data_IF_307956106184
#
_entry.id   IF_307956106184
#
_cell.length_a   1.000
_cell.length_b   1.000
_cell.length_c   1.000
_cell.angle_alpha   90.00
_cell.angle_beta   90.00
_cell.angle_gamma   90.00
#
_symmetry.space_group_name_H-M   'P 1'
#
loop_
_entity.id
_entity.type
_entity.pdbx_description
1 polymer ?
#
# COMPACT_ATOMS: atom_id res chain seq x y z
N UNK A 1 -39.71 -45.09 -34.54
CA UNK A 1 -37.89 -45.67 -34.01
C UNK A 1 -37.94 -45.18 -32.84
N UNK A 2 -38.41 -45.94 -31.66
CA UNK A 2 -38.27 -45.50 -30.38
C UNK A 2 -36.68 -45.91 -29.75
N UNK A 3 -35.93 -44.98 -29.37
CA UNK A 3 -34.35 -45.70 -28.34
C UNK A 3 -35.19 -45.56 -27.18
N UNK A 4 -35.56 -46.80 -26.57
CA UNK A 4 -35.62 -47.09 -24.89
C UNK A 4 -33.56 -46.68 -24.89
N UNK A 5 -33.83 -45.83 -23.53
CA UNK A 5 -32.85 -45.33 -22.72
C UNK A 5 -32.59 -46.83 -22.09
N UNK A 6 -31.40 -47.28 -21.38
CA UNK A 6 -31.77 -48.32 -20.35
C UNK A 6 -31.26 -47.75 -18.67
N UNK A 7 -32.29 -48.13 -17.91
CA UNK A 7 -32.38 -47.68 -16.55
C UNK A 7 -32.04 -49.30 -15.98
N UNK A 8 -30.99 -49.96 -15.89
CA UNK A 8 -30.26 -50.78 -15.14
C UNK A 8 -29.40 -51.07 -14.76
N UNK A 9 -28.63 -50.45 -13.77
CA UNK A 9 -27.33 -51.20 -12.46
C UNK A 9 -27.26 -50.10 -11.44
N UNK A 10 -28.12 -49.48 -10.93
CA UNK A 10 -27.70 -48.85 -9.76
C UNK A 10 -28.16 -48.99 -8.52
N UNK A 11 -28.93 -50.19 -8.67
CA UNK A 11 -29.32 -50.81 -7.63
C UNK A 11 -28.47 -52.37 -7.05
N UNK A 12 -27.79 -52.73 -7.91
CA UNK A 12 -27.08 -53.71 -7.76
C UNK A 12 -25.15 -52.95 -7.27
N UNK A 13 -24.83 -52.21 -7.45
CA UNK A 13 -23.99 -51.68 -6.77
C UNK A 13 -23.64 -50.80 -5.46
N UNK A 14 -24.74 -50.58 -4.72
CA UNK A 14 -25.16 -49.83 -3.99
C UNK A 14 -25.02 -51.16 -2.59
N UNK A 15 -25.57 -52.24 -2.90
CA UNK A 15 -25.43 -53.61 -1.99
C UNK A 15 -24.49 -54.16 -2.00
N UNK A 16 -23.41 -54.13 -2.84
CA UNK A 16 -22.18 -54.28 -2.80
C UNK A 16 -20.94 -53.52 -2.23
N UNK A 17 -21.22 -52.09 -1.58
CA UNK A 17 -20.52 -51.33 -0.73
C UNK A 17 -20.50 -51.18 0.54
N UNK A 18 -21.75 -51.95 0.96
CA UNK A 18 -22.40 -52.04 2.31
C UNK A 18 -21.92 -53.35 2.89
N UNK A 19 -21.11 -54.25 2.07
CA UNK A 19 -20.77 -55.37 2.87
C UNK A 19 -19.89 -55.27 4.29
N UNK A 20 -19.90 -55.91 4.91
CA UNK A 20 -19.02 -55.66 6.43
C UNK A 20 -17.99 -56.24 6.22
N UNK A 21 -16.60 -56.24 6.21
CA UNK A 21 -15.18 -56.54 6.53
C UNK A 21 -15.06 -56.80 7.87
N UNK A 22 -14.92 -57.88 8.48
CA UNK A 22 -14.22 -57.99 10.07
C UNK A 22 -12.63 -57.56 9.93
N UNK A 23 -12.05 -56.62 10.12
CA UNK A 23 -10.74 -56.29 10.54
C UNK A 23 -10.69 -56.72 12.16
N UNK A 24 -9.56 -57.37 12.26
CA UNK A 24 -9.20 -58.06 13.64
C UNK A 24 -7.62 -57.58 14.03
N UNK A 25 -6.95 -57.26 15.25
CA UNK A 25 -5.56 -57.22 15.16
C UNK A 25 -5.48 -58.54 16.23
N UNK A 26 -4.22 -59.08 15.85
CA UNK A 26 -4.54 -60.04 16.97
C UNK A 26 -2.93 -60.08 17.58
N UNK A 27 -2.84 -60.65 18.59
CA UNK A 27 -1.36 -60.88 19.30
C UNK A 27 -0.69 -61.91 18.88
N UNK A 28 1.05 -62.15 18.23
CA UNK A 28 1.35 -63.52 17.74
C UNK A 28 1.43 -64.08 18.90
N UNK A 29 2.07 -63.74 20.19
CA UNK A 29 2.39 -64.45 21.16
C UNK A 29 1.35 -64.71 22.04
N UNK A 30 0.02 -64.54 22.37
CA UNK A 30 -0.99 -64.67 22.83
C UNK A 30 -1.81 -65.35 21.74
N UNK A 31 -1.88 -64.99 20.48
CA UNK A 31 -3.07 -64.96 19.54
C UNK A 31 -4.89 -64.71 20.12
N UNK A 32 -4.72 -63.99 20.83
CA UNK A 32 -5.82 -62.97 21.32
C UNK A 32 -6.19 -62.22 20.71
N UNK A 33 -7.76 -62.17 20.25
CA UNK A 33 -8.09 -60.84 19.30
C UNK A 33 -8.47 -59.55 20.03
N UNK A 34 -7.01 -58.38 20.19
CA UNK A 34 -7.49 -57.03 21.36
C UNK A 34 -7.84 -56.42 20.34
N UNK A 35 -8.45 -56.31 19.53
CA UNK A 35 -9.05 -55.20 18.55
C UNK A 35 -9.88 -55.95 17.54
N UNK A 36 -11.45 -55.28 17.67
CA UNK A 36 -11.97 -55.84 16.21
C UNK A 36 -13.35 -54.82 16.16
N UNK A 37 -12.96 -54.76 14.80
CA UNK A 37 -14.27 -53.47 14.45
C UNK A 37 -14.61 -54.14 12.82
N UNK A 38 -16.21 -54.07 12.64
CA UNK A 38 -16.74 -54.46 11.50
C UNK A 38 -16.49 -53.20 10.66
N UNK A 39 -16.06 -53.16 9.72
CA UNK A 39 -15.50 -51.85 8.37
C UNK A 39 -16.35 -52.74 7.46
N UNK A 40 -17.35 -51.45 6.89
CA UNK A 40 -17.66 -51.50 5.05
C UNK A 40 -16.91 -50.49 4.43
N UNK A 41 -17.16 -51.04 3.18
CA UNK A 41 -16.95 -50.04 2.08
C UNK A 41 -16.77 -48.58 2.41
N UNK A 42 -18.14 -48.08 2.68
CA UNK A 42 -18.60 -46.97 2.74
C UNK A 42 -17.77 -46.50 3.64
N UNK A 43 -18.10 -47.51 4.89
CA UNK A 43 -17.71 -46.67 6.38
C UNK A 43 -16.03 -46.33 6.33
N UNK A 44 -15.00 -47.02 5.61
CA UNK A 44 -13.89 -46.56 5.48
C UNK A 44 -13.43 -45.36 4.46
N UNK A 45 -14.61 -44.83 3.62
CA UNK A 45 -14.23 -43.78 2.78
C UNK A 45 -14.79 -42.86 3.77
N UNK A 46 -15.83 -43.02 4.40
CA UNK A 46 -16.02 -41.63 5.34
C UNK A 46 -15.09 -41.47 6.13
N UNK A 47 -14.82 -42.51 7.30
CA UNK A 47 -13.60 -42.43 8.27
C UNK A 47 -12.61 -41.61 7.64
N UNK A 48 -11.94 -41.81 6.18
CA UNK A 48 -11.00 -41.23 5.62
C UNK A 48 -11.22 -40.03 5.22
N UNK A 49 -12.23 -39.64 5.05
CA UNK A 49 -12.94 -38.05 4.18
C UNK A 49 -12.53 -37.43 5.72
N UNK A 50 -12.64 -38.13 6.93
CA UNK A 50 -13.10 -37.33 8.18
C UNK A 50 -11.79 -37.16 8.28
N UNK A 51 -10.84 -38.07 8.71
CA UNK A 51 -9.19 -38.01 8.80
C UNK A 51 -8.58 -36.73 8.15
N UNK A 52 -9.42 -36.76 6.51
CA UNK A 52 -8.89 -35.52 5.77
C UNK A 52 -9.14 -33.89 6.16
N UNK A 53 -10.33 -34.16 6.68
CA UNK A 53 -10.95 -32.46 6.98
C UNK A 53 -10.49 -32.45 8.02
N UNK A 54 -9.94 -33.38 9.17
CA UNK A 54 -9.77 -33.07 10.83
C UNK A 54 -7.95 -32.50 10.07
N UNK A 55 -7.33 -33.40 9.67
CA UNK A 55 -5.64 -32.93 9.29
C UNK A 55 -6.43 -31.97 8.25
N UNK A 56 -6.18 -31.24 7.69
CA UNK A 56 -6.65 -30.12 6.94
C UNK A 56 -7.03 -28.91 8.10
N UNK A 57 -7.86 -29.16 9.20
CA UNK A 57 -8.31 -28.22 10.25
C UNK A 57 -7.39 -27.99 11.07
N UNK A 58 -6.51 -28.94 11.68
CA UNK A 58 -4.88 -29.02 12.20
C UNK A 58 -3.88 -28.23 11.43
N UNK A 59 -4.29 -28.01 10.23
CA UNK A 59 -2.67 -27.71 9.39
C UNK A 59 -2.98 -25.75 9.34
N UNK A 60 -4.75 -25.50 8.82
CA UNK A 60 -5.34 -24.78 8.93
C UNK A 60 -4.98 -23.50 10.10
N UNK A 61 -5.20 -24.57 11.45
CA UNK A 61 -5.24 -23.76 12.83
C UNK A 61 -3.58 -23.95 13.30
N UNK A 62 -2.63 -25.06 12.55
CA UNK A 62 -1.25 -24.56 12.95
C UNK A 62 -0.80 -22.81 12.42
N UNK A 63 -1.13 -23.31 10.62
CA UNK A 63 -1.01 -22.17 10.33
C UNK A 63 -1.45 -20.40 10.91
N UNK A 64 -2.43 -20.54 11.36
CA UNK A 64 -3.02 -19.43 12.14
C UNK A 64 -2.56 -18.88 13.74
N UNK A 65 -2.18 -19.91 14.54
CA UNK A 65 -1.61 -19.98 15.31
C UNK A 65 -0.36 -19.71 15.55
N UNK A 66 0.73 -19.99 14.46
CA UNK A 66 2.15 -20.13 14.55
C UNK A 66 2.38 -19.02 13.61
N UNK A 67 4.04 -18.76 13.62
CA UNK A 67 4.25 -17.11 13.01
C UNK A 67 4.70 -18.04 11.50
N UNK A 68 4.00 -19.35 10.93
CA UNK A 68 4.47 -19.64 9.42
C UNK A 68 3.88 -19.06 8.71
N UNK A 69 2.40 -18.83 8.80
CA UNK A 69 1.91 -18.22 8.19
C UNK A 69 3.37 -16.62 7.04
N UNK A 70 3.85 -16.53 7.78
CA UNK A 70 4.82 -15.11 7.21
C UNK A 70 5.46 -15.63 6.69
N UNK A 71 5.55 -16.86 6.34
CA UNK A 71 7.16 -17.19 5.19
C UNK A 71 6.52 -18.13 4.12
N UNK A 72 4.81 -17.92 3.96
CA UNK A 72 4.40 -18.37 2.68
C UNK A 72 4.01 -16.69 2.09
N UNK A 73 4.77 -17.10 0.64
CA UNK A 73 5.33 -16.02 -0.31
C UNK A 73 3.19 -15.37 -0.53
N UNK A 74 2.52 -14.13 0.05
CA UNK A 74 1.42 -13.93 -0.21
C UNK A 74 0.88 -13.14 0.42
N UNK A 75 1.24 -14.10 1.77
CA UNK A 75 0.44 -13.26 3.09
C UNK A 75 0.75 -12.24 4.12
N UNK A 76 1.74 -11.48 3.76
CA UNK A 76 2.36 -10.54 4.30
C UNK A 76 1.04 -9.24 4.17
N UNK A 77 0.93 -9.52 5.38
CA UNK A 77 0.31 -7.43 5.66
C UNK A 77 0.98 -6.48 4.80
N UNK A 78 0.38 -5.52 4.78
CA UNK A 78 0.57 -4.21 4.03
C UNK A 78 1.46 -3.28 4.65
N UNK A 79 0.81 -3.92 6.19
CA UNK A 79 1.85 -2.72 7.17
C UNK A 79 3.48 -3.49 7.50
N UNK A 80 3.41 -4.82 7.02
CA UNK A 80 4.63 -5.43 7.33
C UNK A 80 5.71 -5.24 6.47
N UNK A 81 5.25 -4.95 5.39
CA UNK A 81 5.53 -4.67 3.89
C UNK A 81 6.61 -3.16 4.20
N UNK A 82 5.58 -2.26 4.38
CA UNK A 82 5.81 -0.78 4.99
C UNK A 82 7.01 -0.81 6.07
N UNK A 83 6.94 -1.67 7.05
CA UNK A 83 7.88 -1.59 8.09
C UNK A 83 9.39 -2.39 7.91
N UNK A 84 8.80 -3.20 6.27
CA UNK A 84 10.44 -4.31 6.27
C UNK A 84 11.53 -3.06 4.79
N UNK A 85 10.16 -2.05 4.35
CA UNK A 85 11.24 -1.33 3.46
C UNK A 85 11.33 0.01 4.37
N UNK A 86 10.66 0.08 5.53
CA UNK A 86 11.35 1.40 6.63
C UNK A 86 12.55 1.11 7.08
N UNK A 87 12.76 -0.47 7.71
CA UNK A 87 14.14 -1.23 7.84
C UNK A 87 15.04 -1.27 6.74
N UNK A 88 14.87 -1.39 5.66
CA UNK A 88 15.58 -1.69 4.54
C UNK A 88 16.44 -0.41 4.58
N UNK A 89 15.41 0.76 4.24
CA UNK A 89 15.68 2.17 3.86
C UNK A 89 17.52 2.39 5.47
N UNK A 90 16.66 2.47 6.47
CA UNK A 90 17.68 2.30 7.49
C UNK A 90 18.86 1.70 7.53
N UNK A 91 18.86 0.51 7.43
CA UNK A 91 20.02 -0.05 6.81
C UNK A 91 20.95 0.47 5.30
N UNK A 92 20.71 0.75 4.27
CA UNK A 92 20.90 1.68 3.85
C UNK A 92 21.81 2.61 4.35
N UNK A 93 21.04 3.59 4.72
CA UNK A 93 21.53 5.01 5.79
C UNK A 93 22.77 4.07 6.44
N UNK A 94 22.50 3.51 7.33
CA UNK A 94 24.14 2.65 7.90
C UNK A 94 25.13 2.41 7.60
N UNK A 95 24.60 1.52 6.11
CA UNK A 95 25.08 1.22 5.04
C UNK A 95 26.72 1.61 4.53
N UNK A 96 25.72 3.19 4.23
CA UNK A 96 26.60 4.38 3.75
C UNK A 96 27.66 4.79 4.63
N UNK A 97 26.90 5.47 5.93
CA UNK A 97 27.90 5.71 7.55
C UNK A 97 28.85 4.61 7.00
N UNK A 98 29.33 3.31 7.43
CA UNK A 98 30.03 2.39 7.39
C UNK A 98 31.01 2.49 6.38
N UNK A 99 30.48 2.42 5.17
CA UNK A 99 31.47 2.79 4.29
C UNK A 99 32.30 3.70 3.98
N UNK A 100 32.07 5.34 4.80
CA UNK A 100 32.69 6.61 4.81
C UNK A 100 33.73 6.06 5.68
N UNK A 101 33.19 5.46 6.97
CA UNK A 101 34.17 5.01 8.11
C UNK A 101 35.31 4.17 7.79
N UNK A 102 34.64 3.17 6.85
CA UNK A 102 35.97 2.22 6.39
C UNK A 102 37.21 2.68 5.41
N UNK A 103 36.14 3.98 4.89
CA UNK A 103 37.31 4.77 3.65
C UNK A 103 38.09 6.03 4.71
N UNK A 104 37.75 6.30 5.83
CA UNK A 104 38.72 7.37 6.70
C UNK A 104 39.45 5.95 7.19
N UNK A 105 39.05 4.74 7.89
CA UNK A 105 39.66 4.17 8.49
C UNK A 105 41.29 3.66 7.37
N UNK A 106 40.89 3.52 6.35
CA UNK A 106 41.92 3.22 5.31
C UNK A 106 43.21 4.32 5.13
N UNK A 107 42.31 5.38 4.56
CA UNK A 107 43.57 6.51 4.42
C UNK A 107 43.89 6.69 6.21
N UNK A 108 43.61 6.42 7.59
CA UNK A 108 43.96 6.50 8.79
C UNK A 108 45.43 5.31 8.51
N UNK A 109 44.80 4.25 8.33
CA UNK A 109 46.11 3.53 7.92
C UNK A 109 47.20 4.02 7.45
N UNK A 110 46.70 4.17 5.77
CA UNK A 110 48.10 4.43 4.90
C UNK A 110 48.96 5.71 5.30
N UNK A 111 48.62 6.47 6.15
CA UNK A 111 49.50 7.78 6.99
C UNK A 111 50.17 7.13 7.80
N UNK A 112 49.46 6.67 8.59
CA UNK A 112 50.41 5.16 9.29
C UNK A 112 51.31 4.78 9.10
N UNK A 113 50.86 4.33 7.94
CA UNK A 113 52.17 2.98 7.27
C UNK A 113 53.27 3.67 6.81
N UNK A 114 52.91 4.73 6.42
CA UNK A 114 54.12 6.16 5.76
C UNK A 114 53.81 5.51 4.45
N UNK A 115 52.79 5.15 3.99
CA UNK A 115 52.83 4.98 2.31
C UNK A 115 52.16 6.58 1.58
N UNK A 116 52.15 7.51 2.34
CA UNK A 116 51.09 8.32 1.73
C UNK A 116 51.71 10.03 2.23
N UNK A 117 52.44 10.69 1.09
CA UNK A 117 53.20 12.42 1.73
C UNK A 117 51.38 12.73 2.27
N UNK A 118 51.90 13.77 3.74
CA UNK A 118 51.24 13.92 4.10
C UNK A 118 50.34 15.67 3.65
N UNK A 119 50.65 16.04 2.29
CA UNK A 119 50.47 17.21 1.67
C UNK A 119 49.64 16.92 0.94
N UNK A 120 49.22 15.94 0.57
CA UNK A 120 48.19 15.57 -0.66
C UNK A 120 46.54 15.24 0.14
N UNK A 121 46.23 15.04 1.54
CA UNK A 121 44.82 15.53 1.96
C UNK A 121 44.45 16.46 1.27
N UNK A 122 43.10 15.97 0.35
CA UNK A 122 42.24 16.76 -0.33
C UNK A 122 41.01 16.23 0.63
N UNK A 123 40.83 17.60 1.51
CA UNK A 123 39.16 17.42 1.93
C UNK A 123 38.25 17.30 0.89
N UNK A 124 37.52 15.66 1.05
CA UNK A 124 36.76 15.15 0.50
C UNK A 124 35.57 16.45 0.95
N UNK A 125 35.53 17.18 0.19
CA UNK A 125 34.00 17.96 0.19
C UNK A 125 33.33 17.74 -0.52
N UNK A 126 31.97 17.74 0.15
CA UNK A 126 31.03 17.10 -0.69
C UNK A 126 30.52 17.92 -1.97
N UNK A 127 30.73 18.92 -1.86
CA UNK A 127 30.47 19.92 -3.44
C UNK A 127 31.81 19.58 -4.73
N UNK A 128 32.91 18.48 -4.39
CA UNK A 128 33.82 18.56 -5.42
C UNK A 128 32.97 16.82 -5.69
N UNK A 129 32.18 16.05 -4.58
CA UNK A 129 31.59 14.88 -5.05
C UNK A 129 30.16 14.90 -5.86
N UNK A 130 29.49 16.12 -5.51
CA UNK A 130 28.36 16.45 -6.55
C UNK A 130 29.26 16.52 -8.32
N UNK A 131 30.15 17.57 -8.11
CA UNK A 131 30.90 17.49 -9.58
C UNK A 131 31.63 16.11 -10.17
N UNK A 132 32.05 15.62 -9.37
CA UNK A 132 32.67 13.90 -9.75
C UNK A 132 31.41 13.23 -10.04
N UNK A 133 30.43 13.14 -9.23
CA UNK A 133 29.06 12.30 -9.51
C UNK A 133 28.43 13.22 -11.13
N UNK A 134 28.51 14.28 -11.10
CA UNK A 134 28.08 14.81 -12.85
C UNK A 134 28.83 14.35 -14.04
N UNK A 135 30.10 14.08 -13.26
CA UNK A 135 31.48 13.81 -14.41
C UNK A 135 31.73 12.43 -14.70
N UNK A 136 31.06 11.36 -13.70
CA UNK A 136 31.02 9.96 -13.67
C UNK A 136 29.90 9.66 -13.83
N UNK A 137 28.81 10.09 -14.24
CA UNK A 137 27.50 10.03 -14.86
C UNK A 137 27.17 10.56 -16.71
N UNK A 138 28.79 10.15 -17.06
CA UNK A 138 28.56 9.71 -18.59
C UNK A 138 28.09 8.07 -18.30
N UNK A 139 27.22 7.83 -18.71
CA UNK A 139 26.48 6.73 -19.39
C UNK A 139 27.68 5.72 -20.28
N UNK A 140 28.05 4.86 -19.82
CA UNK A 140 28.94 4.12 -20.28
C UNK A 140 28.43 3.51 -21.75
N UNK A 141 29.34 3.25 -23.09
CA UNK A 141 28.23 2.93 -24.63
C UNK A 141 27.56 1.72 -24.53
N UNK A 142 27.88 0.58 -23.51
CA UNK A 142 27.10 -0.50 -23.09
C UNK A 142 25.51 -0.25 -22.79
N UNK A 143 26.01 0.80 -21.75
CA UNK A 143 24.52 1.15 -20.80
C UNK A 143 23.64 1.85 -21.01
N UNK A 144 23.87 2.83 -22.73
CA UNK A 144 23.02 3.37 -23.37
C UNK A 144 22.66 1.89 -24.70
N UNK A 145 23.77 1.75 -25.00
CA UNK A 145 22.74 0.22 -25.35
C UNK A 145 21.89 -0.32 -25.09
N UNK A 146 22.55 -0.56 -23.79
CA UNK A 146 21.27 -1.56 -22.87
C UNK A 146 20.15 -0.82 -22.65
N UNK A 147 19.87 0.73 -22.54
CA UNK A 147 18.91 1.23 -22.01
C UNK A 147 18.01 1.64 -23.49
N UNK A 148 18.51 1.64 -24.99
CA UNK A 148 18.23 1.69 -26.14
C UNK A 148 17.48 0.58 -26.32
N UNK A 149 17.90 -0.64 -26.05
CA UNK A 149 17.56 -1.94 -26.40
C UNK A 149 16.06 -2.37 -25.86
N UNK A 150 16.34 -1.77 -24.06
CA UNK A 150 15.43 -2.01 -23.53
C UNK A 150 13.86 -1.09 -23.66
N UNK A 151 14.15 0.52 -24.17
CA UNK A 151 13.26 0.91 -24.80
C UNK A 151 12.40 0.65 -26.06
N UNK A 152 13.16 -0.33 -26.67
CA UNK A 152 12.59 -0.57 -27.59
C UNK A 152 11.82 -2.00 -27.75
N UNK A 153 12.19 -2.87 -26.43
CA UNK A 153 11.10 -3.99 -26.07
C UNK A 153 9.97 -3.43 -25.55
N UNK A 154 10.55 -2.50 -24.71
CA UNK A 154 9.27 -2.22 -23.88
C UNK A 154 8.10 -1.25 -24.95
N UNK A 155 8.56 -0.59 -25.94
CA UNK A 155 7.90 0.01 -26.71
C UNK A 155 6.36 -0.58 -27.31
N UNK A 156 6.80 -1.53 -27.18
CA UNK A 156 5.62 -2.50 -28.02
C UNK A 156 5.17 -3.81 -27.08
N UNK A 157 5.50 -3.91 -25.57
CA UNK A 157 5.02 -4.78 -24.90
C UNK A 157 3.60 -3.83 -24.47
N UNK A 158 2.69 -4.12 -24.93
CA UNK A 158 1.17 -3.57 -24.92
C UNK A 158 0.31 -4.86 -23.89
N UNK A 159 1.24 -5.54 -23.50
CA UNK A 159 0.84 -6.56 -22.19
C UNK A 159 1.51 -6.36 -20.98
N UNK A 160 1.04 -6.03 -19.35
CA UNK A 160 1.53 -6.10 -18.01
C UNK A 160 2.51 -5.13 -17.95
N UNK A 161 1.69 -4.00 -18.09
CA UNK A 161 2.12 -2.71 -17.54
C UNK A 161 1.12 -3.12 -15.71
N UNK A 162 1.92 -4.14 -15.24
CA UNK A 162 2.69 -3.86 -13.35
C UNK A 162 2.57 -2.54 -13.47
N UNK A 163 1.78 -1.90 -12.55
CA UNK A 163 2.88 -0.61 -12.66
C UNK A 163 4.04 -0.75 -12.16
N UNK A 164 5.05 -0.82 -12.38
CA UNK A 164 6.41 -0.93 -11.95
C UNK A 164 6.12 0.39 -11.03
N UNK A 165 6.85 0.43 -9.67
CA UNK A 165 6.72 1.03 -8.31
C UNK A 165 6.27 2.48 -8.80
N UNK A 166 5.64 3.11 -9.26
CA UNK A 166 5.27 4.54 -9.36
C UNK A 166 4.95 4.92 -8.00
N UNK A 167 6.13 6.04 -7.74
CA UNK A 167 5.40 6.81 -6.59
C UNK A 167 4.12 6.81 -6.70
N UNK A 168 2.95 6.59 -5.53
CA UNK A 168 1.68 6.56 -6.13
C UNK A 168 1.43 8.04 -6.74
N UNK A 169 0.65 7.98 -7.65
CA UNK A 169 0.40 9.16 -8.55
C UNK A 169 -0.53 9.75 -7.48
N UNK A 170 0.08 10.82 -7.10
CA UNK A 170 -1.20 11.11 -6.14
C UNK A 170 -1.88 12.10 -6.51
N UNK A 171 -2.94 11.66 -7.07
CA UNK A 171 -4.04 12.47 -7.72
C UNK A 171 -5.00 13.19 -6.68
N UNK A 172 -4.53 14.50 -6.22
CA UNK A 172 -5.39 15.75 -5.71
C UNK A 172 -6.71 15.63 -6.82
N UNK A 173 -7.72 15.52 -6.10
CA UNK A 173 -9.27 15.89 -6.91
C UNK A 173 -9.37 17.71 -6.79
N UNK A 174 -10.53 17.99 -7.66
CA UNK A 174 -10.69 19.50 -7.29
C UNK A 174 -11.44 19.61 -6.14
N UNK A 175 -11.53 20.17 -4.68
CA UNK A 175 -12.21 20.40 -3.48
C UNK A 175 -13.78 21.10 -4.26
N UNK A 176 -14.04 21.65 -5.42
CA UNK A 176 -14.74 22.62 -5.86
C UNK A 176 -15.30 22.58 -7.05
N UNK A 177 -16.12 22.63 -7.79
CA UNK A 177 -16.33 22.83 -9.12
C UNK A 177 -16.14 24.76 -9.05
N UNK A 178 -14.95 25.47 -9.55
CA UNK A 178 -15.04 26.82 -9.80
C UNK A 178 -13.84 27.24 -10.10
N UNK A 179 -14.05 28.76 -10.13
CA UNK A 179 -12.54 29.11 -10.83
C UNK A 179 -11.50 29.96 -9.86
N UNK A 180 -10.75 29.90 -9.19
CA UNK A 180 -9.75 30.43 -8.71
C UNK A 180 -9.86 32.24 -8.47
N UNK A 181 -10.40 32.85 -7.69
CA UNK A 181 -10.47 34.26 -8.02
C UNK A 181 -8.82 35.19 -6.77
N UNK A 182 -8.59 34.01 -6.02
CA UNK A 182 -7.33 34.36 -5.10
C UNK A 182 -6.55 33.14 -5.61
N UNK A 183 -5.17 33.31 -6.13
CA UNK A 183 -4.50 32.67 -5.84
C UNK A 183 -3.29 32.43 -4.57
N UNK A 184 -2.56 30.99 -4.19
CA UNK A 184 -1.39 31.35 -3.57
C UNK A 184 -0.43 31.98 -3.09
N UNK A 185 -0.33 32.61 -1.93
CA UNK A 185 0.44 33.63 -1.62
C UNK A 185 1.14 33.71 -0.85
N UNK A 186 2.55 33.09 -0.23
CA UNK A 186 2.80 32.59 1.01
C UNK A 186 3.13 33.63 1.75
N UNK A 187 3.06 35.16 2.15
CA UNK A 187 3.46 36.63 2.41
C UNK A 187 1.88 36.87 2.90
N UNK A 188 0.61 36.71 1.98
CA UNK A 188 -0.46 37.33 2.14
C UNK A 188 -1.64 36.15 2.47
N UNK A 189 -1.93 35.17 1.83
CA UNK A 189 -2.87 34.00 2.06
C UNK A 189 -2.12 32.74 1.82
N UNK A 190 -2.40 31.52 2.80
CA UNK A 190 -1.62 30.03 2.37
C UNK A 190 -2.48 29.04 1.80
N UNK A 191 -3.47 29.68 1.61
CA UNK A 191 -4.27 29.07 0.42
C UNK A 191 -4.40 29.47 -0.95
N UNK A 192 -6.08 29.02 -1.48
CA UNK A 192 -6.48 29.61 -2.46
C UNK A 192 -7.95 29.95 -2.21
N UNK A 193 -8.23 31.02 -3.00
CA UNK A 193 -9.85 31.00 -2.72
C UNK A 193 -10.59 30.77 -3.96
N UNK A 194 -11.51 29.74 -4.01
CA UNK A 194 -12.61 29.47 -4.84
C UNK A 194 -13.73 30.34 -4.97
N UNK A 195 -14.38 30.70 -6.44
CA UNK A 195 -15.44 31.29 -6.64
C UNK A 195 -16.21 30.29 -7.06
N UNK A 196 -17.41 29.91 -6.77
CA UNK A 196 -18.04 28.48 -7.03
C UNK A 196 -20.33 29.65 -6.93
N UNK A 197 -20.34 28.56 -7.91
CA UNK A 197 -22.37 28.88 -7.48
C UNK A 197 -22.67 28.24 -6.37
N UNK A 198 -23.77 29.25 -5.83
CA UNK A 198 -24.17 28.91 -4.77
C UNK A 198 -24.70 27.58 -4.35
N UNK A 199 -24.52 26.87 -3.10
CA UNK A 199 -24.86 26.02 -2.42
C UNK A 199 -23.99 24.28 -3.44
N UNK A 200 -22.55 24.92 -3.76
CA UNK A 200 -21.81 23.82 -4.62
C UNK A 200 -21.20 23.03 -3.26
N UNK A 201 -20.90 21.26 -3.83
CA UNK A 201 -20.54 20.83 -2.71
C UNK A 201 -18.95 20.83 -2.87
N UNK A 202 -18.31 20.79 -1.47
CA UNK A 202 -17.32 20.67 -1.67
C UNK A 202 -16.88 19.04 -1.05
N UNK A 203 -15.39 18.92 -1.47
CA UNK A 203 -15.31 17.01 -2.07
C UNK A 203 -14.16 17.39 -1.22
N UNK A 204 -13.30 16.09 -0.60
CA UNK A 204 -12.28 15.59 -0.02
C UNK A 204 -11.12 15.81 -1.18
N UNK A 205 -10.23 15.89 -1.33
CA UNK A 205 -9.38 16.38 -2.29
C UNK A 205 -8.76 14.63 -2.60
N UNK A 206 -8.77 14.11 -1.30
CA UNK A 206 -7.93 12.66 -1.34
C UNK A 206 -8.93 11.77 -0.24
N UNK A 207 -8.10 10.23 -0.51
CA UNK A 207 -8.87 9.33 0.87
C UNK A 207 -7.67 10.25 2.34
N UNK A 208 -8.74 10.20 3.20
CA UNK A 208 -8.47 10.84 4.56
C UNK A 208 -9.18 10.66 5.79
N UNK A 209 -8.93 11.32 6.90
CA UNK A 209 -9.87 11.26 8.28
C UNK A 209 -9.82 12.53 8.22
N UNK A 210 -11.18 12.94 8.45
CA UNK A 210 -11.85 14.22 9.24
C UNK A 210 -10.68 14.44 10.59
N UNK A 211 -9.85 15.40 10.88
CA UNK A 211 -9.33 15.77 12.33
C UNK A 211 -9.51 16.78 13.41
N UNK A 212 -10.07 17.93 12.32
CA UNK A 212 -10.85 18.57 13.13
C UNK A 212 -11.88 19.67 12.09
N UNK A 213 -12.93 19.91 12.88
CA UNK A 213 -13.84 21.09 12.48
C UNK A 213 -14.38 22.14 13.46
N UNK A 214 -14.19 23.21 13.11
CA UNK A 214 -14.01 24.43 13.81
C UNK A 214 -15.17 25.17 12.90
N UNK A 215 -15.46 26.50 13.89
CA UNK A 215 -16.28 27.43 13.96
C UNK A 215 -15.80 28.80 13.88
N UNK A 216 -15.89 29.76 12.74
CA UNK A 216 -15.51 31.12 13.28
C UNK A 216 -16.20 32.20 12.58
N UNK A 217 -16.49 33.29 13.47
CA UNK A 217 -17.45 34.56 12.43
C UNK A 217 -16.82 34.61 11.51
N UNK A 218 -15.91 35.25 10.94
CA UNK A 218 -15.01 35.62 10.22
C UNK A 218 -14.61 34.19 8.40
N UNK A 219 -14.97 32.67 9.07
CA UNK A 219 -14.20 32.20 8.32
C UNK A 219 -15.47 30.60 7.90
N UNK A 220 -16.72 31.34 8.38
CA UNK A 220 -17.76 30.63 8.59
C UNK A 220 -16.99 28.98 9.08
N UNK A 221 -18.05 27.41 9.13
CA UNK A 221 -17.18 26.07 9.01
C UNK A 221 -16.29 26.21 8.50
N UNK A 222 -15.12 25.48 9.36
CA UNK A 222 -13.73 24.86 8.70
C UNK A 222 -13.34 23.40 8.79
N UNK A 223 -12.83 22.48 8.14
CA UNK A 223 -12.81 21.35 8.15
C UNK A 223 -11.02 20.91 8.05
N UNK A 224 -10.85 20.14 8.15
CA UNK A 224 -8.84 19.35 8.10
C UNK A 224 -8.85 18.39 8.12
N UNK A 225 -8.90 17.71 6.68
CA UNK A 225 -8.39 16.56 6.81
C UNK A 225 -7.39 16.11 6.61
N UNK A 226 -7.01 14.82 7.27
CA UNK A 226 -5.37 14.31 7.35
C UNK A 226 -5.49 13.57 6.24
N UNK A 227 -4.43 13.69 5.34
CA UNK A 227 -4.39 12.21 4.09
C UNK A 227 -3.09 11.82 4.43
N UNK A 228 -3.20 10.48 3.37
CA UNK A 228 -1.41 10.11 3.71
C UNK A 228 -0.51 10.59 3.20
N UNK A 229 0.66 10.38 3.78
CA UNK A 229 2.24 10.64 3.36
C UNK A 229 2.54 12.21 4.02
N UNK A 230 1.70 12.85 5.07
CA UNK A 230 1.80 14.21 5.61
C UNK A 230 1.08 14.92 5.14
N UNK A 231 0.53 14.89 4.32
CA UNK A 231 -0.95 16.06 3.75
C UNK A 231 -1.70 16.06 4.62
N UNK A 232 -2.24 17.42 4.69
CA UNK A 232 -3.33 17.93 5.24
C UNK A 232 -3.74 19.19 4.73
N UNK A 233 -5.17 19.13 4.43
CA UNK A 233 -6.31 19.58 3.66
C UNK A 233 -7.46 20.23 4.59
N UNK A 234 -7.21 21.64 4.40
CA UNK A 234 -8.23 22.70 5.12
C UNK A 234 -9.18 23.29 4.57
N UNK A 235 -10.23 23.06 4.71
CA UNK A 235 -11.65 24.02 3.96
C UNK A 235 -12.64 24.87 4.93
N UNK A 236 -11.95 26.03 4.50
CA UNK A 236 -12.95 26.97 5.06
C UNK A 236 -14.16 27.45 4.07
N UNK A 237 -15.15 28.23 5.47
CA UNK A 237 -16.15 29.19 4.77
C UNK A 237 -17.45 28.12 4.34
N UNK A 238 -17.27 26.75 4.55
CA UNK A 238 -18.30 25.58 4.22
C UNK A 238 -19.78 26.15 5.42
N UNK A 239 -20.82 26.21 4.54
CA UNK A 239 -22.20 26.49 5.43
C UNK A 239 -22.68 25.29 6.26
N UNK A 240 -23.04 24.40 5.50
CA UNK A 240 -23.38 22.81 5.80
C UNK A 240 -22.37 21.66 5.87
N UNK A 241 -21.78 21.47 7.39
CA UNK A 241 -20.92 20.47 7.56
C UNK A 241 -21.51 18.63 7.03
N UNK A 242 -21.29 17.90 6.45
CA UNK A 242 -21.78 16.81 6.43
C UNK A 242 -21.17 15.40 6.95
N UNK A 243 -19.50 15.95 7.54
CA UNK A 243 -18.96 14.99 8.04
C UNK A 243 -18.62 15.35 9.55
N UNK A 244 -18.34 14.51 10.30
CA UNK A 244 -17.88 14.61 11.69
C UNK A 244 -16.38 14.52 12.16
N UNK A 245 -15.70 14.60 13.16
CA UNK A 245 -14.28 14.82 13.86
C UNK A 245 -14.57 13.18 13.61
N UNK A 246 -12.94 12.77 12.79
CA UNK A 246 -13.03 11.17 13.37
C UNK A 246 -13.51 10.39 11.66
N UNK A 247 -14.34 10.74 10.91
CA UNK A 247 -15.09 10.15 10.12
C UNK A 247 -13.96 10.09 8.95
N UNK A 248 -13.92 8.83 8.22
CA UNK A 248 -13.07 8.39 7.30
C UNK A 248 -13.20 9.17 5.90
N UNK A 249 -13.20 9.51 5.42
CA UNK A 249 -13.49 10.34 4.15
C UNK A 249 -12.53 9.82 2.62
N UNK A 250 -13.61 9.09 1.22
CA UNK A 250 -12.61 9.29 -0.18
C UNK A 250 -12.36 10.40 -0.73
N UNK A 251 -11.71 10.29 -1.59
CA UNK A 251 -11.33 11.51 -2.93
C UNK A 251 -12.68 11.65 -3.30
N UNK A 252 -12.84 12.94 -3.43
CA UNK A 252 -14.24 13.29 -3.96
C UNK A 252 -15.24 12.95 -3.33
N UNK A 253 -15.31 12.87 -2.37
CA UNK A 253 -16.49 12.23 -1.26
C UNK A 253 -16.91 13.67 -0.22
N UNK A 254 -18.44 13.64 -0.64
CA UNK A 254 -19.06 15.29 -0.21
C UNK A 254 -18.62 15.45 1.19
N UNK A 255 -17.76 16.58 2.03
CA UNK A 255 -17.80 17.24 3.15
C UNK A 255 -18.98 17.97 3.46
N UNK A 256 -19.03 18.90 2.88
CA UNK A 256 -19.94 19.38 2.90
C UNK A 256 -20.72 20.45 1.89
N UNK A 257 -21.11 21.80 2.11
CA UNK A 257 -21.90 22.56 1.47
C UNK A 257 -21.71 24.12 1.75
N UNK A 258 -21.06 24.72 0.08
CA UNK A 258 -20.41 26.49 0.37
C UNK A 258 -22.07 26.86 0.94
N UNK A 259 -21.82 28.13 1.52
CA UNK A 259 -22.92 28.92 2.10
C UNK A 259 -22.48 30.13 1.35
N UNK A 260 -23.84 31.17 0.85
CA UNK A 260 -23.72 32.36 -0.19
C UNK A 260 -22.92 33.21 0.85
N UNK A 261 -22.14 34.06 0.71
CA UNK A 261 -21.87 35.29 1.21
C UNK A 261 -22.78 36.45 1.97
N UNK A 262 -22.85 36.69 3.16
CA UNK A 262 -24.13 37.58 3.76
C UNK A 262 -24.25 38.78 2.73
N UNK A 263 -25.35 38.71 1.94
CA UNK A 263 -26.07 39.99 1.41
C UNK A 263 -25.78 39.88 -0.33
N UNK A 264 -25.28 38.71 -0.39
CA UNK A 264 -24.48 38.67 -1.96
C UNK A 264 -24.85 37.44 -2.32
N UNK A 265 -26.43 37.90 -3.03
CA UNK A 265 -26.50 35.90 -3.64
C UNK A 265 -25.78 35.88 -4.96
N UNK A 266 -25.55 34.20 -5.11
CA UNK A 266 -25.07 34.03 -6.46
C UNK A 266 -23.27 33.86 -6.47
N UNK A 267 -22.77 34.82 -5.07
CA UNK A 267 -21.28 34.17 -4.82
C UNK A 267 -20.86 34.05 -3.68
N UNK A 268 -20.45 32.68 -4.14
CA UNK A 268 -20.00 31.76 -2.76
C UNK A 268 -18.70 31.48 -2.83
N UNK A 269 -18.02 31.60 -1.59
CA UNK A 269 -16.36 31.30 -2.17
C UNK A 269 -15.61 29.94 -0.96
N UNK A 270 -14.80 29.03 -1.42
CA UNK A 270 -14.30 28.43 -1.16
C UNK A 270 -12.68 28.87 -0.24
N UNK A 271 -12.18 28.96 0.54
CA UNK A 271 -10.87 28.83 0.81
C UNK A 271 -10.40 27.64 0.98
N UNK A 272 -9.26 27.23 0.29
CA UNK A 272 -8.39 25.97 0.38
C UNK A 272 -7.06 26.06 0.87
N UNK A 273 -6.33 25.65 1.59
CA UNK A 273 -4.85 25.56 2.30
C UNK A 273 -4.56 24.33 1.51
N UNK A 274 -3.77 23.72 1.31
CA UNK A 274 -2.76 22.62 1.39
C UNK A 274 -1.72 22.57 1.78
N UNK A 275 -1.80 21.68 2.77
CA UNK A 275 0.14 21.48 3.64
C UNK A 275 0.83 19.66 3.80
N UNK A 276 1.96 20.10 3.38
CA UNK A 276 2.82 18.78 3.66
C UNK A 276 3.77 19.06 4.53
N UNK A 277 3.70 18.13 5.34
CA UNK A 277 4.67 18.13 6.55
C UNK A 277 4.94 19.33 7.38
N UNK A 278 3.89 19.73 7.50
CA UNK A 278 3.69 21.35 8.30
C UNK A 278 3.72 22.36 7.71
N UNK A 279 4.36 22.28 5.73
CA UNK A 279 4.69 23.59 6.16
C UNK A 279 3.34 23.83 4.62
N UNK A 280 2.73 25.06 4.56
CA UNK A 280 1.42 25.47 3.86
C UNK A 280 2.31 25.77 2.18
N UNK A 281 1.60 24.66 0.94
CA UNK A 281 2.05 24.46 -0.09
C UNK A 281 1.33 25.07 -1.25
N UNK A 282 1.07 25.51 -2.11
CA UNK A 282 0.32 25.63 -3.53
C UNK A 282 0.21 24.65 -3.80
N UNK A 283 -1.42 24.68 -3.65
CA UNK A 283 -2.38 24.05 -3.76
C UNK A 283 -2.12 23.41 -5.59
N UNK A 284 -2.12 24.42 -6.30
CA UNK A 284 -1.97 24.50 -7.96
C UNK A 284 -0.72 23.57 -8.54
N UNK A 285 0.00 23.57 -7.86
CA UNK A 285 1.20 22.75 -7.97
C UNK A 285 1.04 21.19 -7.79
N UNK A 286 -0.17 20.64 -7.22
CA UNK A 286 -0.84 19.41 -6.56
C UNK A 286 -1.80 18.99 -7.64
N UNK A 287 -2.85 19.74 -7.93
CA UNK A 287 -4.24 19.80 -8.06
C UNK A 287 -4.35 20.23 -9.58
N UNK A 288 -4.99 19.68 -10.66
CA UNK A 288 -5.18 20.79 -11.83
C UNK A 288 -6.95 20.87 -11.73
N UNK A 289 -6.46 22.59 -11.13
CA UNK A 289 -7.63 23.06 -11.23
C UNK A 289 -8.60 23.52 -12.61
#
# INVERSE_FOLDING_TARGET
MGKKFNRHNKKTFLQRISFKYKVSILNENTLEETFRVHLSRLSVFLYACLFAVISFAVISLVIFYTPIKYFLPGYSDASIRSDLVKKSLELDSLQRVMYFQEAQMTVIKSVLSGSVEVDSVIPIDSIKLEKLAKVLDVKSDAEKQFCKKFEEEEKYTTANVKPAANSEIMVFMKPVSGVISEPYNPTKSYGITFVSSSNAAVKAVQDGTVVAIDYTLQHGYSMVVQHPDGYISVYKNIGQMLKRVGDEVKAGEVLGVIEDAVGVEGKSNLYFELWQKGKTVNPSDYIIF
#
